data_IF_068012703089
#
_entry.id   IF_068012703089
#
_cell.length_a   1.000
_cell.length_b   1.000
_cell.length_c   1.000
_cell.angle_alpha   90.00
_cell.angle_beta   90.00
_cell.angle_gamma   90.00
#
_symmetry.space_group_name_H-M   'P 1'
#
loop_
_entity.id
_entity.type
_entity.pdbx_description
1 polymer ?
#
# COMPACT_ATOMS: atom_id res chain seq x y z
N UNK A 1 -1.66 -12.66 -8.01
CA UNK A 1 -0.72 -13.28 -9.24
C UNK A 1 0.83 -12.70 -8.81
N UNK A 2 1.61 -12.87 -8.97
CA UNK A 2 3.11 -12.31 -8.29
C UNK A 2 3.36 -11.09 -9.53
N UNK A 3 4.07 -10.20 -8.88
CA UNK A 3 4.22 -8.80 -9.12
C UNK A 3 5.49 -8.95 -10.13
N UNK A 4 6.37 -10.27 -9.94
CA UNK A 4 7.57 -10.27 -10.84
C UNK A 4 7.30 -11.18 -11.94
N UNK A 5 6.32 -11.92 -11.90
CA UNK A 5 5.56 -12.64 -13.06
C UNK A 5 4.82 -11.39 -13.81
N UNK A 6 4.02 -11.04 -13.69
CA UNK A 6 3.52 -9.59 -14.58
C UNK A 6 3.96 -8.45 -15.01
N UNK A 7 5.41 -8.47 -14.12
CA UNK A 7 6.51 -7.33 -14.86
C UNK A 7 7.78 -8.16 -16.06
N UNK A 8 7.42 -9.39 -15.69
CA UNK A 8 7.92 -10.47 -16.97
C UNK A 8 6.36 -10.26 -18.50
N UNK A 9 5.73 -10.62 -17.95
CA UNK A 9 4.64 -10.82 -19.27
C UNK A 9 4.70 -9.81 -19.74
N UNK A 10 4.92 -8.54 -19.13
CA UNK A 10 4.83 -6.93 -19.68
C UNK A 10 6.10 -6.63 -20.48
N UNK A 11 7.47 -7.15 -20.06
CA UNK A 11 8.84 -7.20 -20.88
C UNK A 11 8.37 -7.97 -22.12
N UNK A 12 7.58 -9.07 -22.13
CA UNK A 12 7.73 -9.76 -23.35
C UNK A 12 6.77 -9.34 -24.43
N UNK A 13 5.31 -8.88 -23.49
CA UNK A 13 4.81 -7.68 -24.19
C UNK A 13 5.27 -6.70 -25.08
N UNK A 14 6.31 -5.65 -24.19
CA UNK A 14 6.78 -4.86 -24.90
C UNK A 14 7.32 -5.27 -26.07
N UNK A 15 8.24 -6.44 -25.81
CA UNK A 15 9.19 -6.72 -27.23
C UNK A 15 8.71 -7.39 -28.21
N UNK A 16 7.34 -7.56 -27.90
CA UNK A 16 6.50 -8.19 -29.39
C UNK A 16 5.61 -6.52 -29.82
N UNK A 17 5.49 -5.63 -28.95
CA UNK A 17 4.58 -4.60 -29.60
C UNK A 17 6.42 -3.61 -30.23
N UNK A 18 7.29 -3.64 -29.60
CA UNK A 18 8.66 -2.75 -30.08
C UNK A 18 8.50 -3.48 -31.97
N UNK A 19 8.70 -4.88 -32.08
CA UNK A 19 8.36 -6.15 -33.39
C UNK A 19 7.74 -5.22 -33.84
N UNK A 20 6.44 -5.31 -33.73
CA UNK A 20 5.61 -4.97 -34.41
C UNK A 20 5.28 -3.13 -35.17
N UNK A 21 5.73 -2.33 -34.01
CA UNK A 21 6.05 -1.07 -34.57
C UNK A 21 7.38 -1.01 -35.51
N UNK A 22 7.98 -1.60 -35.38
CA UNK A 22 9.35 -1.96 -36.70
C UNK A 22 9.09 -2.40 -37.99
N UNK A 23 7.62 -3.43 -37.97
CA UNK A 23 7.14 -4.09 -39.38
C UNK A 23 6.50 -2.94 -39.72
N UNK A 24 5.40 -1.84 -38.88
CA UNK A 24 5.16 -1.02 -39.66
C UNK A 24 5.50 0.06 -40.30
N UNK A 25 6.82 0.91 -39.84
CA UNK A 25 7.65 1.22 -40.18
C UNK A 25 8.17 1.34 -41.30
N UNK A 26 8.62 -0.20 -41.13
CA UNK A 26 9.17 -0.86 -42.86
C UNK A 26 7.98 -0.79 -43.70
N UNK A 27 6.84 -1.44 -43.52
CA UNK A 27 5.33 -1.29 -44.60
C UNK A 27 5.40 -0.21 -44.78
N UNK A 28 5.13 1.02 -44.22
CA UNK A 28 4.86 2.52 -44.05
C UNK A 28 6.10 2.73 -45.44
N UNK A 29 7.30 2.59 -45.07
CA UNK A 29 8.36 3.13 -46.18
C UNK A 29 8.38 2.54 -47.31
N UNK A 30 7.75 1.55 -47.76
CA UNK A 30 7.80 0.42 -48.48
C UNK A 30 7.19 0.89 -49.86
N UNK A 31 8.47 1.37 -50.83
CA UNK A 31 7.24 2.00 -52.32
C UNK A 31 6.51 1.17 -53.28
N UNK A 32 5.54 1.37 -53.61
CA UNK A 32 4.87 0.76 -54.76
C UNK A 32 5.66 0.35 -55.83
N UNK A 33 5.67 -0.96 -56.26
CA UNK A 33 6.65 -1.59 -57.29
C UNK A 33 5.29 -2.77 -58.11
N UNK A 34 6.15 -3.25 -58.70
CA UNK A 34 5.79 -4.06 -59.96
C UNK A 34 5.18 -5.51 -58.66
N UNK A 35 5.69 -5.58 -58.12
CA UNK A 35 5.40 -7.07 -57.40
C UNK A 35 4.46 -6.69 -56.29
N UNK A 36 4.44 -5.41 -55.90
CA UNK A 36 4.01 -4.45 -54.72
C UNK A 36 2.75 -3.34 -54.72
N UNK A 37 2.01 -3.78 -55.53
CA UNK A 37 0.64 -2.69 -56.01
C UNK A 37 0.32 -2.14 -54.81
N UNK A 38 -0.84 -0.94 -55.29
CA UNK A 38 -1.97 -0.04 -54.14
C UNK A 38 -2.52 -1.14 -53.35
N UNK A 39 -3.10 -1.99 -53.44
CA UNK A 39 -4.27 -3.21 -53.04
C UNK A 39 -3.89 -3.68 -51.55
N UNK A 40 -2.37 -4.53 -52.42
CA UNK A 40 -1.86 -5.05 -51.42
C UNK A 40 -1.03 -4.54 -49.99
N UNK A 41 -0.78 -3.77 -50.73
CA UNK A 41 0.08 -2.52 -49.43
C UNK A 41 -1.47 -1.89 -48.53
N UNK A 42 -2.76 -1.89 -49.39
CA UNK A 42 -3.27 -1.24 -48.29
C UNK A 42 -4.14 -2.38 -47.21
N UNK A 43 -4.23 -3.42 -47.49
CA UNK A 43 -4.61 -4.52 -46.85
C UNK A 43 -3.69 -4.94 -45.84
N UNK A 44 -2.47 -5.02 -46.09
CA UNK A 44 -1.33 -4.85 -45.21
C UNK A 44 -1.29 -3.86 -44.20
N UNK A 45 -1.37 -2.57 -44.22
CA UNK A 45 -1.63 -1.98 -43.63
C UNK A 45 -3.13 -1.82 -42.44
N UNK A 46 -4.19 -2.11 -43.19
CA UNK A 46 -5.07 -2.56 -42.54
C UNK A 46 -5.30 -3.76 -41.47
N UNK A 47 -4.54 -4.64 -41.82
CA UNK A 47 -4.03 -5.82 -41.02
C UNK A 47 -3.50 -5.59 -40.00
N UNK A 48 -2.16 -4.37 -40.24
CA UNK A 48 -1.31 -3.65 -39.19
C UNK A 48 -2.04 -3.00 -38.45
N UNK A 49 -2.73 -2.41 -38.53
CA UNK A 49 -3.94 -1.52 -37.70
C UNK A 49 -4.64 -2.20 -36.91
N UNK A 50 -4.88 -3.05 -37.57
CA UNK A 50 -5.87 -3.95 -36.54
C UNK A 50 -5.06 -4.05 -35.93
N UNK A 51 -3.78 -5.01 -35.63
CA UNK A 51 -2.95 -5.68 -34.61
C UNK A 51 -2.58 -4.97 -33.73
N UNK A 52 -2.22 -3.35 -34.24
CA UNK A 52 -1.29 -2.35 -33.32
C UNK A 52 -2.52 -2.08 -32.52
N UNK A 53 -4.05 -2.10 -32.78
CA UNK A 53 -4.91 -1.49 -31.71
C UNK A 53 -5.17 -2.64 -30.66
N UNK A 54 -5.21 -4.22 -30.82
CA UNK A 54 -4.90 -5.18 -30.06
C UNK A 54 -3.80 -5.21 -29.03
N UNK A 55 -2.69 -5.07 -29.52
CA UNK A 55 -1.58 -5.17 -29.16
C UNK A 55 -1.29 -3.87 -28.25
N UNK A 56 -1.75 -2.47 -28.61
CA UNK A 56 -1.79 -1.61 -27.34
C UNK A 56 -2.68 -1.55 -26.66
N UNK A 57 -3.76 -2.29 -26.77
CA UNK A 57 -4.50 -2.36 -25.42
C UNK A 57 -4.03 -3.58 -24.80
N UNK A 58 -3.54 -4.38 -25.40
CA UNK A 58 -2.59 -5.51 -24.02
C UNK A 58 -1.83 -4.55 -23.37
N UNK A 59 -0.94 -3.89 -23.61
CA UNK A 59 0.12 -3.28 -23.16
C UNK A 59 -0.72 -2.10 -22.21
N UNK A 60 -1.60 -1.42 -22.57
CA UNK A 60 -1.93 -0.75 -21.33
C UNK A 60 -2.63 -2.00 -20.56
N UNK A 61 -3.45 -2.49 -20.75
CA UNK A 61 -4.30 -3.50 -19.61
C UNK A 61 -3.10 -4.01 -18.80
N UNK A 62 -1.72 -4.67 -19.36
CA UNK A 62 -0.46 -5.19 -18.65
C UNK A 62 0.38 -4.21 -17.55
N UNK A 63 0.02 -2.86 -17.92
CA UNK A 63 0.84 -1.67 -17.40
C UNK A 63 -0.46 -1.51 -15.81
N UNK A 64 -1.47 -1.01 -16.79
CA UNK A 64 -2.37 -1.04 -15.29
C UNK A 64 -2.66 -1.70 -14.33
N UNK A 65 -2.19 -3.03 -14.48
CA UNK A 65 -2.90 -4.06 -14.03
C UNK A 65 -1.56 -4.46 -12.64
N UNK A 66 -0.03 -3.99 -12.88
CA UNK A 66 1.18 -3.96 -12.35
C UNK A 66 0.91 -2.69 -11.42
N UNK A 67 0.14 -1.57 -11.63
CA UNK A 67 0.33 -0.42 -10.94
C UNK A 67 -0.88 -0.82 -10.14
N UNK A 68 -1.75 -1.17 -10.52
CA UNK A 68 -3.24 -1.47 -9.61
C UNK A 68 -2.04 -2.23 -7.84
N UNK A 69 -1.41 -3.55 -8.72
CA UNK A 69 -0.91 -5.00 -7.85
C UNK A 69 0.48 -3.85 -6.71
N UNK A 70 0.84 -3.00 -7.19
CA UNK A 70 2.37 -2.19 -6.37
C UNK A 70 1.24 -1.49 -5.26
N UNK A 71 0.55 -0.51 -5.72
CA UNK A 71 -0.45 0.10 -4.86
C UNK A 71 -1.29 -0.83 -3.63
N UNK A 72 -1.51 -1.97 -4.17
CA UNK A 72 -1.93 -2.50 -2.83
C UNK A 72 -0.99 -3.46 -2.02
N UNK A 73 0.59 -3.80 -2.75
CA UNK A 73 1.60 -4.04 -2.05
C UNK A 73 1.91 -3.05 -0.72
N UNK A 74 2.10 -1.81 -1.51
CA UNK A 74 2.08 -0.77 -0.99
C UNK A 74 1.03 -0.20 0.19
N UNK A 75 -0.23 -0.11 0.28
CA UNK A 75 -1.17 0.00 1.19
C UNK A 75 -1.08 -1.04 2.74
N UNK A 76 -0.96 -2.48 1.79
CA UNK A 76 -0.45 -3.69 2.76
C UNK A 76 0.22 -3.24 3.58
N UNK A 77 1.29 -3.19 3.24
CA UNK A 77 2.86 -2.31 4.46
C UNK A 77 2.47 -1.65 4.95
N UNK A 78 1.73 -0.59 4.48
CA UNK A 78 1.28 0.16 5.60
C UNK A 78 0.30 -0.07 6.99
N UNK A 79 -0.79 -0.67 6.29
CA UNK A 79 -1.17 -1.49 6.95
C UNK A 79 -0.85 -2.21 8.48
N UNK A 80 0.03 -3.16 7.69
CA UNK A 80 0.67 -3.93 8.71
C UNK A 80 1.85 -2.56 9.64
N UNK A 81 2.12 -2.10 9.45
CA UNK A 81 3.10 -0.54 10.01
C UNK A 81 2.14 0.05 11.18
N UNK A 82 1.03 -0.39 10.70
CA UNK A 82 -0.39 0.45 11.06
C UNK A 82 -0.76 -0.36 12.46
N UNK A 83 -0.73 -1.63 12.33
CA UNK A 83 -1.16 -2.64 13.41
C UNK A 83 0.19 -2.82 14.37
N UNK A 84 1.49 -3.00 13.97
CA UNK A 84 2.59 -2.80 15.05
C UNK A 84 2.51 -1.45 16.05
N UNK A 85 2.27 -0.75 15.42
CA UNK A 85 2.21 0.17 16.48
C UNK A 85 1.08 0.28 17.09
N UNK A 86 -0.18 0.16 16.52
CA UNK A 86 -1.52 -0.06 17.38
C UNK A 86 -1.03 -1.01 18.71
N UNK A 87 -0.09 -2.23 17.96
CA UNK A 87 -0.18 -3.32 19.28
C UNK A 87 0.89 -2.86 20.34
N UNK A 88 2.30 -1.93 19.69
CA UNK A 88 2.90 -1.21 20.30
C UNK A 88 2.39 -0.37 21.48
N UNK A 89 1.20 0.68 20.91
CA UNK A 89 0.68 1.12 22.12
C UNK A 89 -0.71 0.27 22.95
N UNK A 90 -1.12 -0.74 22.57
CA UNK A 90 -1.47 -1.32 23.54
C UNK A 90 -0.76 -1.84 24.75
N UNK A 91 0.16 -2.49 24.51
CA UNK A 91 1.25 -2.84 25.14
C UNK A 91 1.65 -2.01 26.26
N UNK A 92 1.56 -0.96 26.18
CA UNK A 92 2.21 0.37 26.95
C UNK A 92 1.21 0.90 27.55
N UNK A 93 0.30 0.72 27.32
CA UNK A 93 -0.99 1.16 28.09
C UNK A 93 -1.24 0.15 29.20
N UNK A 94 -1.31 -1.07 28.67
CA UNK A 94 -1.30 -1.92 29.61
C UNK A 94 -0.22 -1.81 31.08
N UNK A 95 1.01 -2.00 30.16
CA UNK A 95 2.17 -1.72 31.40
C UNK A 95 1.66 -0.01 32.47
N UNK A 96 1.34 0.95 31.96
CA UNK A 96 1.21 1.89 32.12
C UNK A 96 0.29 1.55 33.34
N UNK A 97 -1.15 1.08 32.99
CA UNK A 97 -2.16 0.94 33.58
C UNK A 97 -2.06 -0.03 35.34
N UNK A 98 -1.16 -1.16 34.85
CA UNK A 98 -0.58 -1.59 36.36
C UNK A 98 0.39 -1.14 36.77
N UNK A 99 1.26 -0.35 36.30
CA UNK A 99 2.03 0.33 37.45
C UNK A 99 1.59 1.65 38.40
N UNK A 100 0.25 1.96 37.70
CA UNK A 100 -0.67 3.42 38.86
C UNK A 100 -0.91 2.19 39.28
N UNK A 101 -2.14 0.85 39.47
CA UNK A 101 -2.34 0.48 40.29
C UNK A 101 -1.64 -0.21 41.41
N UNK A 102 -0.25 -0.64 41.10
CA UNK A 102 0.48 -0.54 42.07
C UNK A 102 0.88 0.00 43.00
N UNK A 103 1.02 1.25 42.56
CA UNK A 103 1.17 2.42 43.21
C UNK A 103 -0.09 3.06 44.21
N UNK A 104 -1.40 2.84 43.70
CA UNK A 104 -2.34 3.38 44.62
C UNK A 104 -2.48 2.02 45.48
N UNK A 105 -2.21 1.09 45.29
CA UNK A 105 -2.04 -0.13 46.35
C UNK A 105 -1.26 0.11 47.37
N UNK A 106 -0.01 0.65 46.92
CA UNK A 106 0.68 1.00 48.04
C UNK A 106 0.47 2.26 48.87
N UNK A 107 -0.58 3.20 48.28
CA UNK A 107 -0.73 4.17 48.94
C UNK A 107 -1.83 4.03 50.20
N UNK A 108 -2.62 3.17 49.67
CA UNK A 108 -3.89 2.47 50.64
C UNK A 108 -3.43 2.03 52.08
N UNK A 109 -2.08 1.42 51.49
CA UNK A 109 -1.69 0.50 52.76
C UNK A 109 -1.09 1.87 53.52
N UNK A 110 -0.40 2.98 53.03
CA UNK A 110 0.32 3.52 54.21
C UNK A 110 -0.79 4.65 54.88
N UNK A 111 -1.86 4.79 54.12
CA UNK A 111 -2.89 6.05 54.66
C UNK A 111 -3.94 5.30 55.87
N UNK A 112 -3.56 3.83 56.03
CA UNK A 112 -4.35 2.90 57.28
C UNK A 112 -3.53 3.00 58.49
N UNK A 113 -2.61 3.96 58.41
CA UNK A 113 -0.95 3.98 59.56
C UNK A 113 -1.71 5.23 60.18
N UNK A 114 -1.61 5.04 61.48
CA UNK A 114 -2.24 6.61 62.29
C UNK A 114 -1.12 6.90 62.51
N UNK A 115 -0.43 8.13 61.48
CA UNK A 115 0.12 9.26 61.95
C UNK A 115 -0.74 10.14 61.12
N UNK A 116 -1.17 10.96 62.04
CA UNK A 116 -1.41 12.68 62.08
C UNK A 116 -0.61 13.20 60.91
N UNK A 117 -1.31 13.60 59.59
CA UNK A 117 -0.56 14.51 58.94
C UNK A 117 -1.29 14.44 57.53
N UNK A 118 -2.20 15.68 57.38
CA UNK A 118 -2.26 16.42 55.66
C UNK A 118 -3.61 15.38 54.95
N UNK A 119 -4.86 16.04 55.60
CA UNK A 119 -5.92 16.23 54.92
C UNK A 119 -5.91 16.44 53.10
N UNK A 120 -5.29 17.61 52.94
CA UNK A 120 -5.28 18.56 51.76
C UNK A 120 -4.14 17.90 50.51
N UNK A 121 -3.66 16.37 51.27
CA UNK A 121 -2.94 15.88 50.16
C UNK A 121 -3.92 14.31 49.42
N UNK A 122 -4.46 14.19 50.77
CA UNK A 122 -5.28 13.31 49.90
C UNK A 122 -6.52 13.39 48.96
N UNK A 123 -7.19 14.42 49.20
CA UNK A 123 -7.63 15.14 48.01
C UNK A 123 -7.60 15.60 46.68
N UNK A 124 -6.48 16.12 46.84
CA UNK A 124 -5.47 16.32 45.82
C UNK A 124 -4.68 14.93 44.65
N UNK A 125 -5.02 13.95 45.27
CA UNK A 125 -4.25 12.72 44.62
C UNK A 125 -5.48 12.14 44.00
N UNK A 126 -6.63 12.14 44.78
CA UNK A 126 -7.80 11.66 44.28
C UNK A 126 -8.48 12.39 42.77
N UNK A 127 -8.31 13.27 42.96
CA UNK A 127 -8.76 14.56 41.58
C UNK A 127 -7.86 14.19 40.67
N UNK A 128 -6.11 13.83 40.74
CA UNK A 128 -5.75 13.37 39.33
C UNK A 128 -5.83 12.29 39.13
N UNK A 129 -5.95 11.02 40.06
CA UNK A 129 -6.10 9.93 39.57
C UNK A 129 -7.41 9.79 38.75
N UNK A 130 -8.82 10.74 38.76
CA UNK A 130 -9.78 10.55 38.29
C UNK A 130 -10.09 11.61 36.62
N UNK A 131 -8.81 12.52 36.63
CA UNK A 131 -8.13 13.05 35.23
C UNK A 131 -7.69 11.65 34.60
N UNK A 132 -6.49 11.25 35.35
CA UNK A 132 -5.73 10.21 34.58
C UNK A 132 -6.60 8.94 33.71
N UNK A 133 -8.24 8.65 34.78
CA UNK A 133 -8.75 7.44 34.20
C UNK A 133 -9.40 7.96 32.96
N UNK A 134 -9.91 9.20 32.72
CA UNK A 134 -10.03 10.24 31.67
C UNK A 134 -10.17 9.88 30.46
N UNK A 135 -8.47 10.20 30.64
CA UNK A 135 -7.43 9.85 29.25
C UNK A 135 -6.99 8.76 28.84
N UNK A 136 -7.72 7.41 29.57
CA UNK A 136 -7.43 6.15 29.76
C UNK A 136 -8.25 5.99 28.77
N UNK A 137 -9.50 6.06 28.64
CA UNK A 137 -10.63 5.26 28.42
C UNK A 137 -10.92 5.34 27.07
#
# INVERSE_FOLDING_TARGET
>A
MDLERLKEKRKILRMSFTKHLTKIEFTLSKEISAEFNKEAKFEELLSLKSQLTEKLNELIKADENIQLQIKISEMAADISSCEEYKDRGLDLKTKLHRQIEILSERQEIRTNSPSTVNRDNTISFRETNLKLLNYLS
#
